data_IF_418515956091
#
_entry.id   IF_418515956091
#
_cell.length_a   1.000
_cell.length_b   1.000
_cell.length_c   1.000
_cell.angle_alpha   90.00
_cell.angle_beta   90.00
_cell.angle_gamma   90.00
#
_symmetry.space_group_name_H-M   'P 1'
#
loop_
_entity.id
_entity.type
_entity.pdbx_description
1 polymer ?
#
# COMPACT_ATOMS: atom_id res chain seq x y z
N UNK A 1 -20.18 5.29 15.79
CA UNK A 1 -18.59 4.90 14.55
C UNK A 1 -19.52 4.76 13.26
N UNK A 2 -18.68 5.83 12.10
CA UNK A 2 -19.56 5.81 11.23
C UNK A 2 -18.60 4.80 10.84
N UNK A 3 -19.67 3.60 9.37
CA UNK A 3 -19.15 2.29 9.08
C UNK A 3 -18.33 3.12 7.88
N UNK A 4 -17.11 2.85 8.02
CA UNK A 4 -15.95 2.61 6.45
C UNK A 4 -16.52 2.33 5.40
N UNK A 5 -17.04 2.40 4.29
CA UNK A 5 -17.35 1.98 3.24
C UNK A 5 -15.72 0.95 2.22
N UNK A 6 -15.97 0.46 1.56
CA UNK A 6 -14.73 0.07 0.70
C UNK A 6 -13.91 1.16 0.34
N UNK A 7 -14.55 1.78 -0.48
CA UNK A 7 -13.89 2.63 -1.23
C UNK A 7 -12.84 3.75 0.09
N UNK A 8 -13.36 4.05 0.93
CA UNK A 8 -12.56 4.69 2.50
C UNK A 8 -11.54 3.67 2.84
N UNK A 9 -11.80 2.56 2.82
CA UNK A 9 -10.66 1.49 2.74
C UNK A 9 -9.52 1.20 1.69
N UNK A 10 -9.97 1.72 0.77
CA UNK A 10 -8.82 1.62 -0.10
C UNK A 10 -8.16 3.38 -0.42
N UNK A 11 -8.53 3.95 -0.05
CA UNK A 11 -7.73 5.18 -0.04
C UNK A 11 -6.86 5.61 0.79
N UNK A 12 -7.46 5.21 2.59
CA UNK A 12 -6.54 4.94 3.62
C UNK A 12 -5.82 3.75 3.48
N UNK A 13 -5.78 2.53 3.05
CA UNK A 13 -4.29 1.86 2.73
C UNK A 13 -3.61 2.25 1.63
N UNK A 14 -3.82 2.73 0.55
CA UNK A 14 -3.39 3.82 -0.40
C UNK A 14 -2.01 4.59 0.15
N UNK A 15 -2.69 5.21 0.81
CA UNK A 15 -2.01 6.21 1.83
C UNK A 15 -1.43 5.84 2.49
N UNK A 16 -1.10 4.70 3.24
CA UNK A 16 -0.78 4.15 4.75
C UNK A 16 0.65 3.38 4.06
N UNK A 17 0.18 2.78 3.01
CA UNK A 17 1.11 1.94 1.84
C UNK A 17 2.04 2.71 1.08
N UNK A 18 1.92 3.87 0.39
CA UNK A 18 2.24 4.36 -0.44
C UNK A 18 2.70 5.94 -0.34
N UNK A 19 2.01 6.58 0.85
CA UNK A 19 2.03 7.76 1.15
C UNK A 19 1.49 8.48 1.01
N UNK A 20 1.46 10.01 0.70
CA UNK A 20 0.19 11.18 0.60
C UNK A 20 0.57 10.79 -1.08
N UNK A 21 -1.45 10.63 -1.55
CA UNK A 21 -1.16 10.31 -3.17
C UNK A 21 -0.90 9.38 -3.41
N UNK A 22 -0.60 8.08 -2.84
CA UNK A 22 -0.62 7.13 -3.05
C UNK A 22 -0.84 6.01 -3.73
N UNK A 23 -2.62 7.00 -4.36
CA UNK A 23 -3.73 6.07 -4.85
C UNK A 23 -3.16 5.71 -6.58
N UNK A 24 -2.28 6.28 -6.99
CA UNK A 24 -1.61 5.71 -8.40
C UNK A 24 -0.86 4.55 -8.15
N UNK A 25 -0.02 4.78 -7.15
CA UNK A 25 0.52 3.43 -6.88
C UNK A 25 0.05 2.02 -6.14
N UNK A 26 -0.84 2.28 -5.65
CA UNK A 26 -1.75 1.35 -5.19
C UNK A 26 -2.47 0.95 -6.48
N UNK A 27 -3.10 1.76 -7.58
CA UNK A 27 -3.61 0.81 -9.00
C UNK A 27 -2.94 0.29 -9.59
N UNK A 28 -1.51 0.58 -10.01
CA UNK A 28 -0.77 -0.17 -10.33
C UNK A 28 -0.20 -1.54 -9.94
N UNK A 29 -0.13 -1.64 -8.69
CA UNK A 29 0.01 -2.60 -7.47
C UNK A 29 -0.82 -3.96 -7.56
N UNK A 30 -2.35 -3.02 -7.31
CA UNK A 30 -3.10 -4.10 -7.55
C UNK A 30 -3.88 -4.37 -9.31
N UNK A 31 -3.03 -3.69 -10.90
CA UNK A 31 -3.14 -3.49 -11.56
C UNK A 31 -4.39 -3.42 -12.30
N UNK A 32 -4.96 -2.54 -11.71
CA UNK A 32 -6.42 -2.00 -12.19
C UNK A 32 -5.96 -0.34 -12.83
N UNK A 33 -7.12 0.08 -13.74
CA UNK A 33 -6.61 1.62 -13.99
C UNK A 33 -6.28 2.66 -13.01
N UNK A 34 -5.91 3.34 -12.99
CA UNK A 34 -5.53 4.55 -12.57
C UNK A 34 -7.13 5.52 -12.18
N UNK A 35 -7.92 5.99 -14.09
CA UNK A 35 -8.83 6.23 -13.62
C UNK A 35 -10.33 5.36 -13.02
N UNK A 36 -10.04 4.35 -12.77
CA UNK A 36 -11.32 3.26 -12.25
C UNK A 36 -11.19 3.62 -10.72
N UNK A 37 -10.04 3.50 -10.25
CA UNK A 37 -9.01 3.98 -9.04
C UNK A 37 -9.55 5.26 -8.14
N UNK A 38 -9.56 6.13 -9.55
CA UNK A 38 -10.02 7.50 -8.59
C UNK A 38 -11.71 7.59 -8.50
N UNK A 39 -12.25 7.30 -9.63
CA UNK A 39 -13.96 7.40 -9.95
C UNK A 39 -14.26 6.37 -8.33
N UNK A 40 -13.89 4.95 -7.92
CA UNK A 40 -13.94 4.10 -6.98
C UNK A 40 -13.92 5.42 -5.90
N UNK A 41 -12.91 5.75 -5.45
CA UNK A 41 -12.87 7.47 -4.50
C UNK A 41 -13.41 7.93 -4.69
N UNK A 42 -13.37 8.64 -5.50
CA UNK A 42 -14.88 9.96 -5.12
C UNK A 42 -16.15 9.46 -5.36
N UNK A 43 -16.54 7.98 -5.81
CA UNK A 43 -17.57 7.60 -5.18
C UNK A 43 -18.71 7.31 -6.71
N UNK A 44 -17.60 7.51 -7.84
CA UNK A 44 -18.35 7.89 -8.97
C UNK A 44 -18.94 6.29 -9.18
N UNK A 45 -18.14 5.29 -8.65
CA UNK A 45 -18.16 3.74 -9.01
C UNK A 45 -18.44 3.11 -7.82
N UNK A 46 -18.67 1.98 -8.12
CA UNK A 46 -18.71 0.89 -6.81
C UNK A 46 -17.26 0.11 -6.71
N UNK A 47 -17.12 -0.20 -5.33
CA UNK A 47 -16.13 -1.24 -5.16
C UNK A 47 -16.52 -2.47 -5.66
N UNK A 48 -16.41 -3.15 -7.18
CA UNK A 48 -16.52 -5.08 -7.12
C UNK A 48 -15.45 -5.40 -6.03
N UNK A 49 -16.15 -6.89 -5.79
CA UNK A 49 -15.63 -8.18 -5.12
C UNK A 49 -14.55 -8.11 -5.41
N UNK A 50 -13.96 -8.11 -6.99
CA UNK A 50 -12.84 -8.67 -7.92
C UNK A 50 -11.79 -7.53 -7.36
N UNK A 51 -12.24 -6.21 -8.03
CA UNK A 51 -11.41 -4.89 -7.63
C UNK A 51 -10.80 -4.79 -6.18
N UNK A 52 -11.38 -5.01 -5.39
CA UNK A 52 -11.45 -5.18 -3.41
C UNK A 52 -10.47 -5.99 -3.52
N UNK A 53 -10.13 -7.23 -3.42
CA UNK A 53 -9.55 -8.80 -3.56
C UNK A 53 -8.02 -8.47 -4.10
N UNK A 54 -8.18 -7.98 -5.23
CA UNK A 54 -6.93 -7.12 -6.29
C UNK A 54 -6.06 -5.95 -5.05
N UNK A 55 -6.72 -5.23 -4.58
CA UNK A 55 -6.17 -4.33 -3.89
C UNK A 55 -5.44 -4.79 -2.38
N UNK A 56 -6.68 -5.94 -1.93
CA UNK A 56 -5.87 -6.40 -0.50
C UNK A 56 -4.46 -7.41 -0.73
N UNK A 57 -4.76 -8.04 -2.17
CA UNK A 57 -3.54 -8.56 -2.52
C UNK A 57 -2.29 -7.91 -2.77
N UNK A 58 -2.56 -6.78 -3.59
CA UNK A 58 -0.87 -6.08 -3.78
C UNK A 58 -0.38 -5.32 -2.21
N UNK A 59 -1.74 -5.19 -1.68
CA UNK A 59 -1.16 -4.61 -0.08
C UNK A 59 -0.67 -6.05 1.05
N UNK A 60 -0.84 -6.94 0.59
CA UNK A 60 -0.01 -7.82 1.55
C UNK A 60 1.31 -8.13 0.90
N UNK A 61 1.17 -7.85 -0.64
CA UNK A 61 2.89 -8.33 -1.06
C UNK A 61 3.60 -7.08 -1.01
N UNK A 62 2.89 -6.10 -1.08
CA UNK A 62 3.76 -4.73 -0.81
C UNK A 62 4.42 -4.66 0.93
N UNK A 63 3.79 -5.16 1.84
CA UNK A 63 3.70 -5.34 3.40
C UNK A 63 4.69 -6.53 3.27
N UNK A 64 4.93 -7.67 2.58
CA UNK A 64 5.81 -8.25 2.61
C UNK A 64 7.71 -7.88 1.96
N UNK A 65 7.05 -6.92 1.16
CA UNK A 65 8.04 -6.01 0.77
C UNK A 65 9.16 -5.26 1.98
N UNK A 66 8.22 -4.57 2.47
CA UNK A 66 8.54 -4.03 3.74
C UNK A 66 9.27 -4.34 4.16
N UNK A 67 8.44 -5.54 5.05
CA UNK A 67 8.98 -6.31 6.11
C UNK A 67 10.89 -6.68 5.71
N UNK A 68 10.91 -7.08 4.45
CA UNK A 68 11.72 -7.68 3.78
C UNK A 68 12.80 -6.13 3.82
N UNK A 69 12.95 -5.23 3.39
CA UNK A 69 13.52 -3.74 3.31
C UNK A 69 13.71 -3.74 4.78
N UNK A 70 12.85 -3.72 6.38
CA UNK A 70 13.51 -3.41 7.21
C UNK A 70 14.64 -3.82 7.99
N UNK A 71 14.53 -5.63 7.80
CA UNK A 71 15.62 -6.28 7.87
C UNK A 71 16.96 -6.43 7.16
N UNK A 72 17.02 -5.81 5.70
CA UNK A 72 18.29 -5.19 5.12
C UNK A 72 18.32 -4.03 5.95
N UNK A 73 17.76 -3.25 6.56
CA UNK A 73 18.24 -1.88 7.08
C UNK A 73 19.12 -2.16 8.67
N UNK A 74 18.17 -2.87 9.25
CA UNK A 74 18.65 -3.09 10.74
C UNK A 74 19.96 -4.03 10.05
N UNK A 75 20.53 -4.76 9.50
CA UNK A 75 21.45 -5.44 8.90
C UNK A 75 22.40 -4.66 8.68
N UNK A 76 22.18 -3.51 7.82
CA UNK A 76 22.89 -2.47 7.28
C UNK A 76 23.48 -1.30 8.72
N UNK A 77 22.69 -0.92 9.08
CA UNK A 77 22.76 -0.68 10.27
C UNK A 77 23.80 -1.17 11.32
N UNK A 78 23.42 -2.11 11.47
CA UNK A 78 24.24 -3.12 12.36
C UNK A 78 25.32 -3.34 12.07
N UNK A 79 26.15 -3.56 10.86
CA UNK A 79 27.34 -3.24 10.34
C UNK A 79 28.16 -2.53 10.14
N UNK A 80 27.27 -0.99 10.26
CA UNK A 80 27.83 0.51 10.57
C UNK A 80 28.47 0.39 12.05
N UNK A 81 27.63 -0.02 12.74
CA UNK A 81 27.77 0.10 14.14
C UNK A 81 28.92 -0.87 14.75
N UNK A 82 28.89 -1.69 13.94
CA UNK A 82 30.20 -2.78 14.22
C UNK A 82 31.61 -2.26 13.69
N UNK A 83 31.72 -1.78 13.06
CA UNK A 83 32.29 -0.67 12.21
C UNK A 83 33.32 0.42 12.74
N UNK A 84 32.63 0.70 13.86
CA UNK A 84 32.59 1.76 14.58
C UNK A 84 33.38 1.45 15.97
N UNK A 85 33.62 0.05 16.37
CA UNK A 85 33.86 -0.56 17.74
C UNK A 85 35.62 -0.93 17.29
N UNK A 86 35.70 -1.68 15.96
CA UNK A 86 37.16 -2.15 15.39
C UNK A 86 38.22 -1.16 15.71
#
# INVERSE_FOLDING_TARGET
MVKQTRADRIKAASELAFGPRGLTKMAAAAGVSKQLMAFIVAGDRDVTDDVYSRVADALRTEAGRMTKAAGKIEAMASAMVAELKE
#
